data_IF_170128029094
#
_entry.id   IF_170128029094
#
_cell.length_a   1.000
_cell.length_b   1.000
_cell.length_c   1.000
_cell.angle_alpha   90.00
_cell.angle_beta   90.00
_cell.angle_gamma   90.00
#
_symmetry.space_group_name_H-M   'P 1'
#
loop_
_entity.id
_entity.type
_entity.pdbx_description
1 polymer ?
#
# COMPACT_ATOMS: atom_id res chain seq x y z
N UNK A 1 20.02 1.05 1.27
CA UNK A 1 20.10 1.89 -0.25
C UNK A 1 18.72 0.82 -0.65
N UNK A 2 18.00 1.59 -1.51
CA UNK A 2 16.59 1.69 -2.48
C UNK A 2 17.06 0.58 -3.26
N UNK A 3 16.35 -0.26 -3.35
CA UNK A 3 16.86 -1.10 -4.54
C UNK A 3 15.26 -0.67 -5.80
N UNK A 4 16.04 -0.41 -7.00
CA UNK A 4 15.25 0.49 -8.39
C UNK A 4 15.28 -0.84 -9.23
N UNK A 5 14.10 -0.85 -10.19
CA UNK A 5 14.24 -2.06 -11.03
C UNK A 5 13.57 -0.56 -12.29
N UNK A 6 14.29 -0.54 -13.30
CA UNK A 6 13.93 0.06 -14.91
C UNK A 6 13.28 -1.01 -15.60
N UNK A 7 12.19 -0.46 -15.77
CA UNK A 7 11.14 -1.22 -17.68
C UNK A 7 10.72 -0.68 -18.24
N UNK A 8 11.25 -0.27 -19.31
CA UNK A 8 11.62 0.44 -20.39
C UNK A 8 11.67 -0.40 -21.67
N UNK A 9 10.82 -0.29 -23.01
CA UNK A 9 11.36 -0.95 -23.93
C UNK A 9 12.43 -0.85 -24.93
N UNK A 10 12.71 0.60 -24.69
CA UNK A 10 13.66 1.42 -25.34
C UNK A 10 15.42 1.71 -24.68
N UNK A 11 16.19 1.18 -24.91
CA UNK A 11 17.18 1.06 -24.40
C UNK A 11 18.07 2.49 -23.89
N UNK A 12 17.85 3.43 -24.84
CA UNK A 12 17.80 4.79 -24.15
C UNK A 12 17.80 5.37 -23.37
N UNK A 13 16.20 4.94 -22.64
CA UNK A 13 15.65 5.51 -21.72
C UNK A 13 16.03 4.92 -20.38
N UNK A 14 17.18 3.73 -20.83
CA UNK A 14 17.65 2.96 -19.23
C UNK A 14 18.73 3.74 -19.35
N UNK A 15 19.77 4.04 -20.54
CA UNK A 15 20.72 5.29 -20.01
C UNK A 15 20.63 6.51 -19.65
N UNK A 16 19.69 6.99 -19.81
CA UNK A 16 19.31 8.35 -19.18
C UNK A 16 18.80 8.07 -17.58
N UNK A 17 18.04 7.27 -17.26
CA UNK A 17 17.53 6.96 -16.11
C UNK A 17 18.79 6.51 -15.36
N UNK A 18 19.57 5.68 -15.71
CA UNK A 18 21.36 5.01 -15.37
C UNK A 18 22.11 6.11 -14.60
N UNK A 19 22.19 7.11 -15.63
CA UNK A 19 23.05 8.49 -15.83
C UNK A 19 22.59 9.59 -14.48
N UNK A 20 20.60 9.43 -14.46
CA UNK A 20 20.35 9.91 -13.41
C UNK A 20 20.16 9.48 -12.01
N UNK A 21 20.85 8.01 -11.89
CA UNK A 21 20.45 7.24 -10.76
C UNK A 21 22.13 7.16 -10.51
N UNK A 22 23.31 7.09 -11.35
CA UNK A 22 24.40 7.11 -10.48
C UNK A 22 24.70 8.22 -9.88
N UNK A 23 24.03 9.45 -10.14
CA UNK A 23 24.63 10.42 -8.93
C UNK A 23 23.62 10.68 -7.52
N UNK A 24 23.05 8.86 -7.22
CA UNK A 24 22.10 9.19 -5.83
C UNK A 24 22.98 7.96 -5.36
N UNK A 25 23.94 8.23 -4.22
CA UNK A 25 24.36 7.22 -3.42
C UNK A 25 23.44 6.39 -2.45
N UNK A 26 22.60 6.55 -2.28
CA UNK A 26 21.09 5.85 -1.49
C UNK A 26 20.02 5.39 -2.50
N UNK A 27 20.34 4.86 -4.19
CA UNK A 27 19.59 4.20 -4.57
C UNK A 27 20.21 3.31 -5.86
N UNK A 28 19.90 1.86 -5.53
CA UNK A 28 21.24 0.70 -6.22
C UNK A 28 20.31 0.11 -7.05
N UNK A 29 20.49 0.35 -8.71
CA UNK A 29 19.32 -0.32 -9.84
C UNK A 29 20.06 -1.84 -9.40
N UNK A 30 18.65 -2.59 -9.64
CA UNK A 30 19.34 -4.13 -9.10
C UNK A 30 18.40 -5.11 -10.52
N UNK A 31 17.78 -4.38 -10.89
CA UNK A 31 17.49 -4.96 -12.00
C UNK A 31 16.45 -4.05 -13.65
N UNK A 32 17.37 -4.54 -14.48
CA UNK A 32 16.61 -3.62 -16.15
C UNK A 32 15.65 -4.75 -16.78
N UNK A 33 14.85 -4.53 -17.15
CA UNK A 33 13.36 -5.30 -17.90
C UNK A 33 13.11 -4.57 -18.94
N UNK A 34 13.27 -5.00 -20.08
CA UNK A 34 12.96 -4.56 -21.52
C UNK A 34 10.97 -4.58 -22.13
N UNK A 35 10.14 -5.24 -21.20
CA UNK A 35 8.62 -5.46 -21.26
C UNK A 35 8.20 -5.24 -19.69
N UNK A 36 6.84 -5.56 -19.71
CA UNK A 36 6.15 -5.46 -18.59
C UNK A 36 6.08 -7.25 -18.13
N UNK A 37 6.02 -8.08 -19.09
CA UNK A 37 5.85 -9.60 -18.54
C UNK A 37 7.05 -9.78 -17.87
N UNK A 38 8.65 -9.78 -19.09
CA UNK A 38 9.97 -9.92 -18.19
C UNK A 38 9.90 -9.23 -16.61
N UNK A 39 9.39 -7.87 -16.67
CA UNK A 39 9.42 -7.34 -15.08
C UNK A 39 8.63 -8.18 -14.27
N UNK A 40 7.39 -8.27 -14.51
CA UNK A 40 6.45 -8.92 -13.87
C UNK A 40 7.00 -10.30 -12.93
N UNK A 41 7.74 -11.35 -14.16
CA UNK A 41 8.49 -12.32 -13.84
C UNK A 41 9.76 -12.10 -12.82
N UNK A 42 10.23 -10.84 -13.36
CA UNK A 42 11.48 -10.86 -12.04
C UNK A 42 10.66 -10.43 -11.07
N UNK A 43 9.69 -9.67 -11.26
CA UNK A 43 9.35 -9.10 -9.54
C UNK A 43 9.03 -9.66 -8.38
N UNK A 44 8.38 -11.10 -9.29
CA UNK A 44 7.87 -12.78 -8.68
C UNK A 44 9.26 -13.09 -7.73
N UNK A 45 9.99 -13.13 -8.03
CA UNK A 45 11.64 -14.04 -7.76
C UNK A 45 12.51 -12.71 -7.18
N UNK A 46 12.00 -11.05 -7.02
CA UNK A 46 13.06 -10.53 -6.21
C UNK A 46 12.19 -9.42 -5.87
N UNK A 47 13.36 -8.58 -4.71
CA UNK A 47 12.66 -7.03 -3.84
C UNK A 47 12.87 -5.87 -4.52
N UNK A 48 12.08 -5.25 -5.49
CA UNK A 48 12.69 -4.01 -5.35
C UNK A 48 11.58 -2.56 -4.55
N UNK A 49 12.37 -1.86 -3.90
CA UNK A 49 11.59 -0.87 -3.50
C UNK A 49 10.99 0.30 -4.17
N UNK A 50 11.87 0.33 -5.22
CA UNK A 50 10.90 1.38 -6.55
C UNK A 50 11.11 1.04 -7.65
N UNK A 51 10.11 1.04 -8.57
CA UNK A 51 9.71 0.98 -9.85
C UNK A 51 9.87 2.20 -11.03
N UNK A 52 10.77 2.35 -12.03
CA UNK A 52 10.26 3.30 -13.33
C UNK A 52 10.04 2.59 -14.00
N UNK A 53 8.77 2.80 -14.69
CA UNK A 53 8.16 2.21 -15.25
C UNK A 53 7.28 2.91 -16.89
N UNK A 54 8.02 3.02 -18.15
CA UNK A 54 7.41 3.31 -19.05
C UNK A 54 5.68 2.16 -19.13
N UNK A 55 5.23 3.45 -19.86
CA UNK A 55 3.57 3.01 -20.26
C UNK A 55 3.96 2.13 -21.53
N UNK A 56 4.21 2.96 -22.64
CA UNK A 56 3.76 2.34 -23.98
C UNK A 56 4.91 1.03 -24.33
N UNK A 57 4.83 0.08 -24.18
CA UNK A 57 6.03 -1.18 -24.49
C UNK A 57 4.80 -2.06 -25.07
N UNK A 58 5.18 -2.95 -25.74
CA UNK A 58 4.89 -3.71 -26.79
C UNK A 58 3.38 -5.06 -26.04
N UNK A 59 3.05 -5.51 -26.30
CA UNK A 59 1.97 -6.72 -25.62
C UNK A 59 1.43 -6.49 -24.45
N UNK A 60 1.98 -5.95 -23.38
CA UNK A 60 1.39 -5.40 -22.49
C UNK A 60 1.74 -3.82 -21.65
N UNK A 61 1.27 -3.15 -21.94
CA UNK A 61 1.27 -1.63 -21.68
C UNK A 61 1.50 -1.80 -20.04
N UNK A 62 2.08 -0.38 -19.36
CA UNK A 62 2.85 -0.06 -18.25
C UNK A 62 1.25 -0.22 -16.83
N UNK A 63 0.34 0.23 -17.50
CA UNK A 63 -1.19 0.38 -16.78
C UNK A 63 -1.21 -0.89 -16.51
N UNK A 64 -1.16 -1.34 -17.49
CA UNK A 64 -2.10 -2.92 -17.28
C UNK A 64 -1.11 -4.07 -16.50
N UNK A 65 0.44 -3.78 -16.26
CA UNK A 65 1.34 -4.27 -15.47
C UNK A 65 0.74 -3.66 -14.28
N UNK A 66 0.48 -2.17 -14.02
CA UNK A 66 -0.09 -1.90 -12.52
C UNK A 66 -0.36 -2.38 -12.14
N UNK A 67 -1.83 -2.65 -12.42
CA UNK A 67 -3.17 -3.28 -12.45
C UNK A 67 -3.06 -4.98 -11.91
N UNK A 68 -2.37 -5.92 -12.61
CA UNK A 68 -1.46 -6.76 -12.28
C UNK A 68 -0.30 -6.64 -10.94
N UNK A 69 -0.16 -5.78 -10.27
CA UNK A 69 1.09 -5.78 -9.83
C UNK A 69 -0.23 -5.78 -7.95
N UNK A 70 0.10 -6.54 -7.37
CA UNK A 70 -0.64 -6.89 -6.33
C UNK A 70 -0.23 -5.95 -4.96
N UNK A 71 0.86 -6.70 -3.95
CA UNK A 71 1.34 -5.61 -3.22
C UNK A 71 2.85 -5.24 -4.03
N UNK A 72 2.79 -3.83 -4.12
CA UNK A 72 3.76 -3.27 -5.03
C UNK A 72 4.52 -2.48 -4.69
N UNK A 73 6.03 -1.92 -5.14
CA UNK A 73 7.06 -1.34 -4.73
C UNK A 73 5.99 0.13 -4.83
N UNK A 74 7.26 1.37 -4.64
CA UNK A 74 6.94 2.51 -5.14
C UNK A 74 6.84 2.75 -6.35
N UNK A 75 6.14 3.10 -7.60
CA UNK A 75 6.39 3.29 -8.96
C UNK A 75 6.40 5.07 -9.11
N UNK A 76 7.43 5.70 -10.29
CA UNK A 76 7.62 5.93 -10.55
C UNK A 76 6.83 6.28 -12.05
N UNK A 77 5.94 6.61 -12.76
CA UNK A 77 5.45 6.52 -14.31
C UNK A 77 7.13 7.34 -15.22
N UNK A 78 7.36 7.09 -16.06
CA UNK A 78 8.34 7.64 -17.42
C UNK A 78 7.60 7.62 -18.66
N UNK A 79 6.95 8.46 -19.10
CA UNK A 79 6.35 8.49 -20.53
C UNK A 79 6.76 9.44 -20.95
N UNK A 80 6.34 9.07 -22.90
CA UNK A 80 6.67 10.13 -23.87
C UNK A 80 4.96 10.81 -23.57
N UNK A 81 3.68 10.84 -23.07
CA UNK A 81 2.66 11.18 -22.99
C UNK A 81 2.31 11.97 -21.87
N UNK A 82 1.49 12.89 -21.69
CA UNK A 82 0.82 13.43 -20.68
C UNK A 82 -0.50 13.22 -20.47
N UNK A 83 -1.24 12.25 -21.48
CA UNK A 83 -2.85 11.94 -21.05
C UNK A 83 -2.89 10.63 -19.75
N UNK A 84 -1.93 9.92 -19.77
CA UNK A 84 -1.99 8.31 -18.43
C UNK A 84 -1.94 9.00 -17.63
N UNK A 85 -0.92 10.46 -17.07
CA UNK A 85 -1.29 11.22 -16.03
C UNK A 85 -2.25 11.24 -15.43
N UNK A 86 -3.67 10.84 -15.63
CA UNK A 86 -4.95 11.07 -14.77
C UNK A 86 -4.91 9.30 -14.32
N UNK A 87 -4.88 8.54 -15.29
CA UNK A 87 -4.79 7.30 -14.70
C UNK A 87 -4.21 7.23 -13.85
N UNK A 88 -2.76 7.47 -14.10
CA UNK A 88 -1.76 6.85 -12.85
C UNK A 88 -2.19 7.10 -11.96
N UNK A 89 -2.67 8.67 -11.41
CA UNK A 89 -2.95 9.41 -10.33
C UNK A 89 -4.26 8.45 -9.94
N UNK A 90 -5.15 7.98 -10.49
CA UNK A 90 -6.18 6.68 -9.68
C UNK A 90 -5.44 5.37 -9.26
N UNK A 91 -4.55 5.00 -10.28
CA UNK A 91 -3.61 4.20 -9.86
C UNK A 91 -2.29 4.21 -8.17
N UNK A 92 -2.34 5.08 -7.74
CA UNK A 92 -1.61 5.45 -6.96
C UNK A 92 0.02 5.77 -7.25
N UNK A 93 0.10 5.52 -7.94
CA UNK A 93 1.28 6.15 -8.23
C UNK A 93 2.43 7.36 -7.59
N UNK A 94 3.38 6.90 -7.23
CA UNK A 94 4.22 8.52 -6.46
C UNK A 94 4.60 9.39 -7.19
N UNK A 95 4.92 9.33 -8.87
CA UNK A 95 4.68 9.96 -9.27
C UNK A 95 5.51 9.79 -10.87
N UNK A 96 4.92 10.94 -11.78
CA UNK A 96 4.78 11.06 -12.99
C UNK A 96 6.01 11.75 -14.20
N UNK A 97 6.91 11.18 -14.47
CA UNK A 97 7.97 12.11 -15.35
C UNK A 97 7.47 11.90 -17.25
N UNK A 98 7.44 12.94 -17.55
CA UNK A 98 7.23 13.09 -19.23
C UNK A 98 8.87 13.07 -19.43
N UNK A 99 9.14 12.08 -21.04
CA UNK A 99 10.62 12.28 -21.21
C UNK A 99 10.54 13.21 -22.20
N UNK A 100 11.31 13.89 -22.60
CA UNK A 100 12.75 13.85 -21.78
C UNK A 100 12.65 14.17 -20.63
N UNK A 101 13.16 13.17 -19.72
CA UNK A 101 13.03 13.44 -18.20
C UNK A 101 14.68 14.40 -17.79
N UNK A 102 14.41 15.53 -17.75
CA UNK A 102 15.11 16.52 -16.66
C UNK A 102 15.50 16.52 -15.32
N UNK A 103 16.69 16.38 -15.00
CA UNK A 103 17.26 16.23 -13.88
C UNK A 103 16.59 16.80 -12.59
N UNK A 104 16.43 17.74 -12.87
CA UNK A 104 15.48 18.82 -11.17
C UNK A 104 14.31 17.85 -11.23
N UNK A 105 13.56 17.38 -12.25
CA UNK A 105 12.47 16.88 -12.18
C UNK A 105 12.69 15.37 -11.59
N UNK A 106 13.39 14.48 -12.20
CA UNK A 106 13.77 13.35 -11.61
C UNK A 106 14.29 13.63 -10.11
N UNK A 107 15.24 14.47 -9.60
CA UNK A 107 15.39 14.74 -8.24
C UNK A 107 13.73 15.11 -7.28
N UNK A 108 12.98 15.89 -7.95
CA UNK A 108 11.60 15.74 -7.00
C UNK A 108 10.42 14.59 -7.16
N UNK A 109 10.56 14.04 -7.83
CA UNK A 109 10.38 12.78 -7.60
C UNK A 109 10.64 11.60 -6.70
N UNK A 110 12.32 11.23 -6.60
CA UNK A 110 12.89 11.07 -5.95
C UNK A 110 12.49 11.76 -4.51
N UNK A 111 12.67 12.64 -4.43
CA UNK A 111 12.23 13.39 -3.06
C UNK A 111 10.99 12.96 -2.32
N UNK A 112 10.10 12.73 -3.29
CA UNK A 112 8.66 11.94 -3.21
C UNK A 112 8.81 11.14 -2.24
N UNK A 113 9.54 9.77 -3.18
CA UNK A 113 9.94 8.53 -2.94
C UNK A 113 10.24 8.05 -1.55
N UNK A 114 11.47 9.14 -1.37
CA UNK A 114 12.47 9.37 0.23
C UNK A 114 11.28 9.85 0.94
N UNK A 115 10.38 10.76 1.00
CA UNK A 115 9.40 11.20 2.03
C UNK A 115 8.04 9.84 2.44
N UNK A 116 7.68 9.21 1.59
CA UNK A 116 6.95 8.17 1.16
C UNK A 116 7.60 6.94 2.03
N UNK A 117 8.84 6.78 2.01
CA UNK A 117 9.37 5.92 2.51
C UNK A 117 9.69 6.12 4.02
N UNK A 118 10.31 7.50 3.95
CA UNK A 118 10.63 8.12 5.43
C UNK A 118 9.37 7.95 6.29
N UNK A 119 8.09 8.37 5.71
CA UNK A 119 6.90 8.10 6.81
C UNK A 119 6.67 6.79 6.48
N UNK A 120 6.87 6.00 6.04
CA UNK A 120 7.00 4.26 6.27
C UNK A 120 7.89 3.79 7.25
N UNK A 121 8.72 4.93 7.15
CA UNK A 121 10.23 4.47 8.43
C UNK A 121 9.67 5.32 9.56
N UNK A 122 9.69 6.24 9.60
CA UNK A 122 9.41 7.68 10.86
C UNK A 122 7.98 7.99 11.21
N UNK A 123 6.98 7.65 10.19
CA UNK A 123 5.85 7.78 11.19
C UNK A 123 5.86 6.53 12.70
N UNK A 124 5.92 7.58 13.31
CA UNK A 124 5.12 6.71 14.68
C UNK A 124 3.87 6.40 14.16
N UNK A 125 3.46 4.68 14.08
CA UNK A 125 2.05 4.16 13.88
C UNK A 125 1.10 5.67 14.04
N UNK A 126 0.16 5.92 13.14
CA UNK A 126 -0.49 7.25 13.88
C UNK A 126 -0.73 6.12 15.28
N UNK A 127 -1.23 6.79 16.23
CA UNK A 127 -1.51 6.08 17.04
C UNK A 127 -2.94 6.29 17.42
N UNK A 128 -3.60 6.47 16.33
CA UNK A 128 -4.78 6.92 16.19
C UNK A 128 -5.15 7.67 14.72
N UNK A 129 -6.07 6.84 14.30
CA UNK A 129 -7.54 7.31 13.57
C UNK A 129 -8.29 8.25 13.39
N UNK A 130 -8.51 9.36 13.12
CA UNK A 130 -9.52 10.15 12.87
C UNK A 130 -10.94 9.41 11.82
N UNK A 131 -12.49 9.61 12.52
CA UNK A 131 -13.24 9.09 12.26
C UNK A 131 -14.79 10.03 11.93
N UNK A 132 -15.78 9.96 11.24
CA UNK A 132 -16.38 10.68 11.31
C UNK A 132 -17.60 10.46 12.00
N UNK A 133 -17.94 10.80 13.37
CA UNK A 133 -18.98 10.64 14.32
C UNK A 133 -20.15 11.60 14.15
N UNK A 134 -21.09 11.06 13.81
CA UNK A 134 -22.53 12.21 13.52
C UNK A 134 -22.26 13.59 12.55
N UNK A 135 -21.77 14.76 13.51
CA UNK A 135 -21.09 15.27 12.26
C UNK A 135 -19.98 15.89 12.99
N UNK A 136 -19.36 15.33 13.42
CA UNK A 136 -17.73 16.06 14.21
C UNK A 136 -16.73 14.80 13.70
N UNK A 137 -15.36 15.12 13.75
CA UNK A 137 -14.52 14.31 13.01
C UNK A 137 -14.05 13.96 14.72
N UNK A 138 -13.90 12.72 15.05
CA UNK A 138 -13.01 12.53 16.45
C UNK A 138 -11.85 11.46 15.93
N UNK A 139 -10.85 11.67 16.88
CA UNK A 139 -9.59 10.90 17.06
C UNK A 139 -9.66 9.46 18.09
N UNK A 140 -9.39 8.45 17.68
CA UNK A 140 -9.42 7.50 18.38
C UNK A 140 -8.61 7.04 18.08
N UNK A 141 -7.67 6.62 19.27
CA UNK A 141 -6.31 5.82 19.50
C UNK A 141 -6.35 4.33 19.14
N UNK A 142 -5.69 3.76 18.13
CA UNK A 142 -5.41 2.37 17.45
C UNK A 142 -4.86 1.71 18.76
N UNK A 143 -4.32 2.05 19.90
CA UNK A 143 -3.67 1.24 20.69
C UNK A 143 -5.71 0.58 21.67
N UNK A 144 -6.49 1.85 22.24
CA UNK A 144 -7.37 1.82 22.71
C UNK A 144 -8.48 0.46 22.02
N UNK A 145 -8.74 0.38 20.45
CA UNK A 145 -9.50 -0.09 19.77
C UNK A 145 -8.91 -1.47 19.96
N UNK A 146 -10.20 -2.16 20.14
CA UNK A 146 -10.21 -4.01 20.47
C UNK A 146 -10.28 -4.51 18.22
N UNK A 147 -11.87 -4.04 18.03
CA UNK A 147 -12.20 -4.27 17.00
C UNK A 147 -12.92 -3.22 16.51
N UNK A 148 -13.15 -3.64 14.81
CA UNK A 148 -14.32 -2.42 14.01
C UNK A 148 -15.53 -3.59 13.46
N UNK A 149 -16.82 -3.51 13.99
CA UNK A 149 -17.72 -4.28 13.34
C UNK A 149 -18.04 -3.62 12.07
N UNK A 150 -18.83 -3.85 11.64
CA UNK A 150 -19.66 -3.50 10.21
C UNK A 150 -21.26 -3.65 9.93
N UNK A 151 -21.85 -2.13 10.42
CA UNK A 151 -22.77 -2.53 10.55
C UNK A 151 -23.79 -1.73 9.48
N UNK A 152 -24.38 -2.54 9.10
CA UNK A 152 -24.81 -1.46 7.49
C UNK A 152 -23.63 -0.58 7.00
N UNK A 153 -24.46 0.55 7.01
CA UNK A 153 -23.71 2.20 6.27
C UNK A 153 -23.05 2.33 7.12
N UNK A 154 -22.83 1.93 8.36
CA UNK A 154 -21.95 2.25 9.52
C UNK A 154 -20.81 1.64 10.22
N UNK A 155 -20.08 1.58 10.79
CA UNK A 155 -18.98 0.90 11.13
C UNK A 155 -18.76 1.24 12.97
N UNK A 156 -19.15 0.06 14.15
CA UNK A 156 -19.03 0.11 15.53
C UNK A 156 -17.60 0.00 15.93
N UNK A 157 -16.69 1.31 16.24
CA UNK A 157 -15.38 1.15 17.04
C UNK A 157 -15.66 0.82 18.26
N UNK A 158 -14.99 -0.48 18.56
CA UNK A 158 -15.14 -1.11 20.13
C UNK A 158 -14.07 -0.78 20.91
N UNK A 159 -13.90 -0.26 21.85
CA UNK A 159 -13.25 0.36 22.90
C UNK A 159 -13.61 -0.46 24.01
N UNK A 160 -12.85 -1.38 24.85
CA UNK A 160 -13.82 -2.63 25.68
C UNK A 160 -14.83 -2.94 25.24
N UNK A 161 -15.39 -2.70 26.30
CA UNK A 161 -17.39 -2.80 26.33
C UNK A 161 -17.81 -1.78 25.54
N UNK A 162 -17.54 -1.20 25.21
CA UNK A 162 -18.54 0.27 24.26
C UNK A 162 -17.84 0.71 23.10
N UNK A 163 -18.69 1.19 22.25
CA UNK A 163 -18.24 1.23 20.73
C UNK A 163 -19.51 2.95 20.72
N UNK A 164 -18.61 2.96 19.40
CA UNK A 164 -18.70 4.35 19.15
C UNK A 164 -19.15 4.07 17.37
N UNK A 165 -20.18 4.63 16.89
CA UNK A 165 -20.57 4.46 16.00
C UNK A 165 -20.41 5.39 14.80
N UNK A 166 -19.49 4.95 13.44
CA UNK A 166 -19.02 5.89 12.63
C UNK A 166 -19.35 5.92 11.50
N UNK A 167 -19.59 6.75 10.27
CA UNK A 167 -20.25 6.92 9.01
C UNK A 167 -19.23 6.58 8.15
N UNK A 168 -19.18 5.67 8.15
CA UNK A 168 -17.82 4.73 7.27
C UNK A 168 -17.94 3.44 6.84
N UNK A 169 -17.50 2.52 5.96
CA UNK A 169 -17.30 1.02 5.67
C UNK A 169 -16.20 0.22 6.07
N UNK A 170 -16.62 -0.81 6.69
CA UNK A 170 -15.43 -1.58 7.01
C UNK A 170 -13.94 -1.36 6.17
N UNK A 171 -14.67 -1.40 4.84
CA UNK A 171 -13.41 -1.49 3.90
C UNK A 171 -12.61 -0.74 3.63
N UNK A 172 -13.13 0.34 3.51
CA UNK A 172 -12.36 2.08 4.07
C UNK A 172 -11.50 2.16 4.96
N UNK A 173 -12.19 2.15 6.16
CA UNK A 173 -11.38 2.03 7.68
C UNK A 173 -10.01 0.45 7.73
N UNK A 174 -10.17 -1.08 6.89
CA UNK A 174 -9.50 -1.38 7.01
C UNK A 174 -8.14 -1.09 5.89
N UNK A 175 -8.55 -0.45 4.89
CA UNK A 175 -7.75 0.31 4.18
C UNK A 175 -6.94 1.19 4.59
N UNK A 176 -6.98 2.00 5.91
CA UNK A 176 -6.19 2.98 6.21
C UNK A 176 -5.77 2.85 7.56
N UNK A 177 -5.87 1.22 8.33
CA UNK A 177 -5.11 0.80 9.32
C UNK A 177 -3.88 0.06 9.22
N UNK A 178 -2.88 0.04 10.02
CA UNK A 178 -1.75 -0.48 10.16
C UNK A 178 -2.02 -1.83 10.12
N UNK A 179 -1.54 -2.49 8.97
CA UNK A 179 -1.71 -3.90 8.56
C UNK A 179 -1.21 -5.06 9.85
N UNK A 180 0.36 -4.36 10.43
CA UNK A 180 0.80 -5.11 11.50
C UNK A 180 -0.18 -4.98 12.38
N UNK A 181 -0.67 -4.05 12.91
CA UNK A 181 -1.88 -4.04 14.18
C UNK A 181 -3.53 -4.82 13.88
N UNK A 182 -3.95 -4.34 12.78
CA UNK A 182 -5.03 -4.80 12.43
C UNK A 182 -5.12 -5.52 11.34
N UNK A 183 -5.93 -6.86 11.21
CA UNK A 183 -6.19 -7.84 10.58
C UNK A 183 -7.92 -7.88 10.15
N UNK A 184 -8.09 -8.24 9.23
CA UNK A 184 -9.53 -8.50 8.47
C UNK A 184 -9.78 -9.88 8.84
N UNK A 185 -10.75 -10.37 9.77
CA UNK A 185 -11.02 -11.98 10.10
C UNK A 185 -12.12 -12.34 9.70
N UNK A 186 -12.96 -11.22 9.03
CA UNK A 186 -14.42 -11.62 8.47
C UNK A 186 -14.80 -10.81 7.80
N UNK A 187 -15.82 -10.58 6.74
CA UNK A 187 -16.37 -9.35 6.67
C UNK A 187 -16.97 -8.53 6.80
N UNK A 188 -17.32 -8.50 8.00
CA UNK A 188 -17.82 -7.57 9.06
C UNK A 188 -17.24 -7.26 10.56
N UNK A 189 -15.53 -8.16 10.49
CA UNK A 189 -14.96 -7.80 11.50
C UNK A 189 -12.93 -7.46 10.91
N UNK A 190 -12.79 -6.42 11.64
CA UNK A 190 -11.67 -5.87 11.65
C UNK A 190 -10.74 -5.91 12.88
N UNK A 191 -9.96 -6.93 13.64
CA UNK A 191 -9.60 -6.72 15.25
C UNK A 191 -7.76 -6.21 14.95
N UNK A 192 -7.84 -5.67 16.49
CA UNK A 192 -6.65 -5.51 16.72
C UNK A 192 -6.07 -6.80 17.16
N UNK A 193 -4.63 -6.97 16.56
CA UNK A 193 -4.27 -8.10 16.74
C UNK A 193 -3.37 -8.16 18.35
N UNK A 194 -2.96 -6.89 18.49
CA UNK A 194 -2.47 -7.06 20.33
C UNK A 194 -3.35 -7.76 21.10
N UNK A 195 -4.81 -7.03 20.91
CA UNK A 195 -6.26 -7.47 21.88
C UNK A 195 -6.47 -9.53 21.57
N UNK A 196 -6.19 -9.79 20.75
CA UNK A 196 -6.52 -10.93 20.26
C UNK A 196 -6.30 -11.89 21.43
N UNK A 197 -7.02 -13.27 22.38
CA UNK A 197 -6.57 -13.81 23.38
C UNK A 197 -6.54 -15.44 22.85
N UNK A 198 -6.97 -15.89 21.91
CA UNK A 198 -6.90 -16.99 21.29
C UNK A 198 -7.73 -16.94 19.87
N UNK A 199 -7.20 -17.24 19.17
CA UNK A 199 -7.79 -18.01 17.95
C UNK A 199 -7.71 -19.49 18.05
N UNK A 200 -9.04 -19.76 16.99
CA UNK A 200 -9.79 -21.39 17.01
C UNK A 200 -10.30 -21.21 15.90
N UNK A 201 -10.71 -22.27 15.47
CA UNK A 201 -10.84 -22.97 13.82
C UNK A 201 -12.15 -22.14 13.50
N UNK A 202 -13.19 -21.61 13.83
CA UNK A 202 -14.42 -20.67 13.55
C UNK A 202 -14.07 -19.79 13.90
N UNK A 203 -13.84 -19.18 14.97
CA UNK A 203 -13.77 -17.91 15.86
C UNK A 203 -12.07 -17.81 17.27
N UNK A 204 -12.60 -16.17 16.80
CA UNK A 204 -11.12 -15.67 17.82
C UNK A 204 -12.44 -15.16 18.77
N UNK A 205 -11.19 -15.36 19.97
CA UNK A 205 -11.43 -14.68 21.17
C UNK A 205 -10.66 -13.26 21.55
N UNK A 206 -11.08 -11.98 21.66
CA UNK A 206 -10.75 -11.32 22.17
C UNK A 206 -10.29 -10.89 23.59
N UNK A 207 -9.54 -10.43 23.98
CA UNK A 207 -8.79 -10.07 25.45
C UNK A 207 -10.12 -9.32 26.16
N UNK A 208 -11.05 -8.98 25.89
CA UNK A 208 -12.91 -8.46 26.53
C UNK A 208 -13.63 -9.80 26.67
N UNK A 209 -12.86 -11.21 26.21
CA UNK A 209 -13.40 -12.44 26.21
C UNK A 209 -14.59 -12.31 25.02
N UNK A 210 -15.11 -11.83 23.96
CA UNK A 210 -15.57 -11.20 22.78
C UNK A 210 -15.34 -12.85 21.75
N UNK A 211 -16.12 -13.26 21.65
CA UNK A 211 -16.26 -14.28 20.22
C UNK A 211 -16.27 -13.56 18.67
N UNK A 212 -15.42 -13.48 17.94
CA UNK A 212 -15.88 -12.88 16.70
C UNK A 212 -15.58 -14.48 15.64
N UNK A 213 -16.47 -14.40 15.04
CA UNK A 213 -16.25 -15.27 14.19
C UNK A 213 -15.51 -15.11 12.99
N UNK A 214 -14.51 -16.29 12.41
CA UNK A 214 -13.35 -16.52 11.15
C UNK A 214 -14.36 -16.43 9.93
N UNK A 215 -14.44 -15.75 8.70
CA UNK A 215 -14.67 -15.43 7.43
C UNK A 215 -13.82 -16.99 6.93
N UNK A 216 -14.71 -17.68 5.77
CA UNK A 216 -13.52 -18.77 5.09
C UNK A 216 -12.90 -18.21 4.32
N UNK A 217 -12.60 -17.15 4.10
CA UNK A 217 -12.03 -16.23 2.94
C UNK A 217 -10.98 -15.72 3.58
N UNK A 218 -10.90 -15.74 5.18
CA UNK A 218 -9.81 -15.35 6.21
C UNK A 218 -9.02 -16.08 7.18
N UNK A 219 -9.43 -17.40 6.84
CA UNK A 219 -8.65 -18.30 7.94
C UNK A 219 -7.15 -18.28 7.68
N UNK A 220 -6.84 -17.49 6.57
CA UNK A 220 -5.08 -17.58 6.72
C UNK A 220 -5.05 -16.67 7.06
N UNK A 221 -5.38 -15.36 7.46
CA UNK A 221 -4.53 -14.52 7.67
C UNK A 221 -4.99 -14.41 9.52
N UNK A 222 -5.83 -15.03 9.94
CA UNK A 222 -6.73 -15.14 11.44
C UNK A 222 -5.79 -16.26 11.85
N UNK A 223 -4.66 -17.32 11.16
CA UNK A 223 -3.95 -17.91 11.66
C UNK A 223 -2.71 -17.56 12.05
N UNK A 224 -2.18 -16.35 11.53
CA UNK A 224 -1.12 -15.44 11.90
C UNK A 224 -1.10 -14.28 12.83
N UNK A 225 -2.15 -14.85 13.69
CA UNK A 225 -2.44 -13.76 14.84
C UNK A 225 -1.75 -13.98 15.90
N UNK A 226 -0.76 -15.20 16.00
CA UNK A 226 -0.57 -15.81 16.99
C UNK A 226 0.74 -16.04 16.98
#
# INVERSE_FOLDING_TARGET
MLKALIVDDEPLAHDVLLHHLQKQEDIQVVGQCNCAVSALQWLANNQADLVFLDINMPQLNGIEMLKLMGNRPQVIIVSAYQDYALEGFELEVCDYLLKPVSIQRFEQALQKIRRNLAKSFTQPIEDAIVLKVDRDMQKFKLQDICYFEGYGNYVKVWQHNQYVLVSSTLKQIATELPKEMFTQVHKSFVVNNSRVKRVGSEFITMDTNQPLRIGKTFKADASNLL
#
